data_IF_650199385209
#
_entry.id   IF_650199385209
#
_cell.length_a   1.000
_cell.length_b   1.000
_cell.length_c   1.000
_cell.angle_alpha   90.00
_cell.angle_beta   90.00
_cell.angle_gamma   90.00
#
_symmetry.space_group_name_H-M   'P 1'
#
loop_
_entity.id
_entity.type
_entity.pdbx_description
1 polymer ?
#
# COMPACT_ATOMS: atom_id res chain seq x y z
N UNK A 1 -19.14 -70.71 -33.44
CA UNK A 1 -19.32 -69.44 -34.28
C UNK A 1 -19.80 -67.87 -33.16
N UNK A 2 -20.12 -68.33 -31.82
CA UNK A 2 -20.81 -67.38 -31.45
C UNK A 2 -20.11 -66.25 -30.50
N UNK A 3 -18.45 -66.61 -30.23
CA UNK A 3 -17.59 -66.25 -29.54
C UNK A 3 -17.03 -64.82 -30.60
N UNK A 4 -17.25 -64.89 -32.13
CA UNK A 4 -16.54 -63.71 -32.39
C UNK A 4 -17.71 -62.32 -33.16
N UNK A 5 -18.79 -63.18 -32.50
CA UNK A 5 -19.65 -61.71 -32.62
C UNK A 5 -19.73 -61.29 -31.39
N UNK A 6 -19.76 -61.92 -30.85
CA UNK A 6 -20.05 -61.04 -28.86
C UNK A 6 -18.23 -60.32 -28.91
N UNK A 7 -16.95 -60.50 -29.49
CA UNK A 7 -15.86 -59.65 -29.54
C UNK A 7 -16.30 -58.63 -30.19
N UNK A 8 -17.01 -58.50 -31.49
CA UNK A 8 -17.47 -57.37 -32.20
C UNK A 8 -18.30 -56.48 -31.95
N UNK A 9 -19.29 -56.94 -30.97
CA UNK A 9 -19.81 -56.08 -30.84
C UNK A 9 -19.73 -55.46 -29.45
N UNK A 10 -18.41 -55.92 -28.75
CA UNK A 10 -18.43 -55.43 -27.62
C UNK A 10 -16.72 -54.11 -27.65
N UNK A 11 -15.98 -54.78 -28.99
CA UNK A 11 -15.41 -53.49 -29.79
C UNK A 11 -16.45 -52.34 -30.60
N UNK A 12 -17.79 -52.79 -31.37
CA UNK A 12 -18.20 -51.46 -31.51
C UNK A 12 -18.79 -51.29 -30.48
N UNK A 13 -19.38 -51.08 -29.14
CA UNK A 13 -19.91 -50.83 -28.15
C UNK A 13 -18.64 -49.69 -27.61
N UNK A 14 -18.06 -50.08 -27.67
CA UNK A 14 -16.42 -49.51 -27.05
C UNK A 14 -15.97 -48.46 -28.41
N UNK A 15 -16.19 -48.52 -29.62
CA UNK A 15 -15.93 -47.37 -30.90
C UNK A 15 -16.95 -46.65 -30.99
N UNK A 16 -18.22 -46.59 -30.69
CA UNK A 16 -19.37 -45.58 -30.06
C UNK A 16 -18.90 -44.92 -29.10
N UNK A 17 -17.92 -45.21 -28.12
CA UNK A 17 -17.92 -44.40 -26.53
C UNK A 17 -16.85 -43.83 -26.95
N UNK A 18 -15.74 -43.82 -27.68
CA UNK A 18 -14.54 -43.02 -28.26
C UNK A 18 -14.74 -41.57 -28.29
N UNK A 19 -15.63 -41.22 -29.12
CA UNK A 19 -16.09 -39.71 -29.42
C UNK A 19 -16.81 -39.09 -28.37
N UNK A 20 -17.02 -40.05 -27.38
CA UNK A 20 -17.78 -39.22 -26.18
C UNK A 20 -16.42 -38.98 -25.68
N UNK A 21 -15.55 -39.67 -25.75
CA UNK A 21 -14.41 -39.31 -24.85
C UNK A 21 -13.42 -38.56 -25.45
N UNK A 22 -13.49 -38.24 -26.54
CA UNK A 22 -12.92 -37.05 -27.31
C UNK A 22 -13.68 -35.59 -27.30
N UNK A 23 -15.02 -35.88 -27.07
CA UNK A 23 -15.23 -34.58 -26.84
C UNK A 23 -15.14 -33.22 -25.59
N UNK A 24 -14.26 -33.87 -25.12
CA UNK A 24 -14.04 -33.30 -23.65
C UNK A 24 -12.53 -32.11 -23.78
N UNK A 25 -12.13 -31.95 -24.94
CA UNK A 25 -11.13 -30.82 -25.24
C UNK A 25 -11.68 -29.69 -24.87
N UNK A 26 -11.72 -29.13 -23.40
CA UNK A 26 -12.05 -28.28 -22.89
C UNK A 26 -11.15 -27.23 -23.72
N UNK A 27 -11.65 -26.09 -24.71
CA UNK A 27 -11.35 -24.67 -25.32
C UNK A 27 -10.55 -23.89 -23.87
N UNK A 28 -9.46 -24.09 -23.54
CA UNK A 28 -8.97 -23.19 -22.43
C UNK A 28 -9.02 -21.57 -23.05
N UNK A 29 -9.91 -21.13 -22.64
CA UNK A 29 -10.41 -19.60 -23.22
C UNK A 29 -8.42 -18.22 -22.81
N UNK A 30 -8.19 -18.60 -24.19
CA UNK A 30 -6.35 -18.10 -24.74
C UNK A 30 -6.43 -16.50 -23.46
N UNK A 31 -7.33 -16.10 -22.85
CA UNK A 31 -7.26 -14.57 -22.31
C UNK A 31 -7.65 -15.23 -21.25
N UNK A 32 -8.10 -16.20 -20.26
CA UNK A 32 -7.70 -16.53 -19.08
C UNK A 32 -8.98 -16.04 -18.11
N UNK A 33 -9.66 -15.32 -18.51
CA UNK A 33 -10.64 -14.73 -18.04
C UNK A 33 -12.11 -14.79 -18.58
N UNK A 34 -13.18 -15.61 -17.70
CA UNK A 34 -14.60 -15.74 -18.28
C UNK A 34 -15.19 -15.75 -17.41
N UNK A 35 -15.15 -14.28 -17.21
CA UNK A 35 -16.16 -12.63 -16.87
C UNK A 35 -15.25 -11.43 -17.06
N UNK A 36 -16.00 -9.92 -17.18
CA UNK A 36 -15.72 -8.76 -17.35
C UNK A 36 -15.23 -8.33 -16.34
N UNK A 37 -15.42 -9.02 -15.40
CA UNK A 37 -14.78 -8.91 -13.86
C UNK A 37 -13.59 -9.00 -13.80
N UNK A 38 -13.18 -10.08 -13.91
CA UNK A 38 -11.60 -10.81 -13.53
C UNK A 38 -11.02 -10.20 -14.58
N UNK A 39 -11.47 -9.48 -15.71
CA UNK A 39 -10.28 -8.83 -16.96
C UNK A 39 -10.22 -7.43 -16.53
N UNK A 40 -11.55 -6.95 -16.00
CA UNK A 40 -10.97 -5.39 -15.40
C UNK A 40 -10.53 -5.46 -14.35
N UNK A 41 -10.37 -6.34 -13.04
CA UNK A 41 -9.75 -6.65 -12.15
C UNK A 41 -8.23 -7.11 -12.58
N UNK A 42 -7.90 -7.61 -13.52
CA UNK A 42 -6.59 -7.93 -14.25
C UNK A 42 -5.70 -6.66 -14.75
N UNK A 43 -6.69 -5.60 -15.38
CA UNK A 43 -6.11 -4.45 -15.67
C UNK A 43 -5.71 -3.58 -14.78
N UNK A 44 -6.72 -3.53 -13.66
CA UNK A 44 -6.47 -2.94 -12.69
C UNK A 44 -4.97 -3.22 -11.51
N UNK A 45 -4.79 -4.28 -11.86
CA UNK A 45 -3.72 -4.73 -11.29
C UNK A 45 -2.30 -4.72 -11.79
N UNK A 46 -2.87 -5.10 -13.37
CA UNK A 46 -1.75 -4.42 -14.17
C UNK A 46 -0.98 -2.86 -14.43
N UNK A 47 -2.01 -2.03 -14.35
CA UNK A 47 -2.14 -0.39 -14.12
C UNK A 47 -1.59 -0.23 -12.70
N UNK A 48 -2.06 -1.09 -11.76
CA UNK A 48 -1.29 -0.75 -10.23
C UNK A 48 0.14 -1.30 -10.21
N UNK A 49 0.51 -2.18 -11.21
CA UNK A 49 2.05 -2.23 -10.80
C UNK A 49 2.81 -1.51 -12.32
N UNK A 50 2.07 -0.67 -13.25
CA UNK A 50 2.67 -0.24 -13.85
C UNK A 50 3.31 1.47 -13.08
N UNK A 51 1.96 1.97 -12.84
CA UNK A 51 1.79 3.13 -12.06
C UNK A 51 3.00 2.62 -10.80
N UNK A 52 2.87 1.83 -9.58
CA UNK A 52 4.24 1.50 -8.88
C UNK A 52 5.58 1.38 -9.22
N UNK A 53 5.77 1.49 -10.44
CA UNK A 53 7.37 1.01 -11.12
C UNK A 53 7.15 2.54 -11.36
N UNK A 54 6.76 3.19 -12.39
CA UNK A 54 7.10 4.53 -12.76
C UNK A 54 6.82 5.75 -11.50
N UNK A 55 6.63 5.72 -10.16
CA UNK A 55 6.58 6.38 -9.08
C UNK A 55 7.44 6.16 -8.84
N UNK A 56 8.16 4.96 -8.66
CA UNK A 56 9.44 4.77 -8.33
C UNK A 56 10.70 5.36 -9.10
N UNK A 57 10.66 5.08 -10.33
CA UNK A 57 11.44 5.67 -11.31
C UNK A 57 11.42 7.71 -10.94
N UNK A 58 10.12 7.81 -11.22
CA UNK A 58 10.13 9.92 -10.57
C UNK A 58 10.37 10.47 -9.30
N UNK A 59 10.23 9.09 -8.24
CA UNK A 59 10.98 9.68 -7.33
C UNK A 59 12.22 10.04 -7.24
N UNK A 60 13.44 8.59 -8.06
CA UNK A 60 14.83 8.19 -8.37
C UNK A 60 14.90 9.54 -9.20
N UNK A 61 14.57 10.06 -10.30
CA UNK A 61 14.52 11.18 -11.29
C UNK A 61 14.34 12.88 -10.20
N UNK A 62 13.67 12.56 -9.43
CA UNK A 62 13.46 14.06 -8.53
C UNK A 62 14.37 13.88 -7.50
N UNK A 63 14.95 13.02 -6.78
CA UNK A 63 15.83 12.72 -5.80
C UNK A 63 17.30 13.21 -6.34
N UNK A 64 17.82 13.09 -7.90
CA UNK A 64 18.83 13.06 -8.52
C UNK A 64 18.95 14.48 -8.65
N UNK A 65 17.88 15.23 -9.29
CA UNK A 65 17.68 16.52 -9.57
C UNK A 65 17.81 17.39 -8.28
N UNK A 66 16.83 16.85 -7.70
CA UNK A 66 17.52 17.54 -5.90
C UNK A 66 18.81 17.49 -5.54
N UNK A 67 19.58 16.62 -5.83
CA UNK A 67 20.92 16.33 -5.46
C UNK A 67 21.59 17.58 -5.95
N UNK A 68 21.73 17.25 -7.67
CA UNK A 68 22.42 18.13 -8.36
C UNK A 68 22.07 19.55 -9.29
N UNK A 69 20.71 20.06 -7.74
CA UNK A 69 20.42 21.08 -8.30
C UNK A 69 21.69 22.48 -7.91
N UNK A 70 22.38 21.91 -6.96
CA UNK A 70 23.77 22.92 -6.78
C UNK A 70 23.09 24.41 -6.23
N UNK A 71 22.14 24.51 -5.98
CA UNK A 71 21.59 25.83 -5.05
C UNK A 71 20.85 27.03 -6.20
N UNK A 72 20.31 26.12 -7.29
CA UNK A 72 19.01 26.64 -7.91
C UNK A 72 17.83 26.37 -7.53
N UNK A 73 16.93 27.62 -7.18
CA UNK A 73 15.77 27.04 -6.10
C UNK A 73 14.67 26.34 -7.07
N UNK A 74 14.96 27.52 -8.43
CA UNK A 74 13.58 26.76 -9.41
C UNK A 74 14.11 25.39 -9.36
N UNK A 75 15.35 24.79 -10.06
CA UNK A 75 15.46 22.98 -10.10
C UNK A 75 14.80 22.52 -8.41
N UNK A 76 15.78 23.03 -7.47
CA UNK A 76 14.84 22.59 -6.05
C UNK A 76 13.54 22.50 -6.02
N UNK A 77 12.56 23.56 -6.26
CA UNK A 77 11.28 23.12 -5.93
C UNK A 77 10.89 22.23 -7.21
N UNK A 78 10.91 22.23 -8.09
CA UNK A 78 11.04 21.31 -9.16
C UNK A 78 10.98 20.11 -8.51
N UNK A 79 12.43 19.72 -8.12
CA UNK A 79 12.59 18.20 -7.60
C UNK A 79 11.50 17.87 -6.66
N UNK A 80 11.29 18.90 -5.85
CA UNK A 80 10.33 18.59 -4.55
C UNK A 80 9.30 18.54 -5.16
N UNK A 81 8.30 19.00 -6.04
CA UNK A 81 7.03 19.22 -7.11
C UNK A 81 7.10 17.35 -7.44
N UNK A 82 7.96 16.84 -7.88
CA UNK A 82 8.38 15.92 -8.77
C UNK A 82 7.98 14.70 -7.93
N UNK A 83 9.03 14.75 -6.52
CA UNK A 83 8.83 13.56 -5.51
C UNK A 83 7.37 13.88 -5.19
N UNK A 84 7.05 14.93 -4.39
CA UNK A 84 5.54 14.64 -3.71
C UNK A 84 4.40 14.72 -4.84
N UNK A 85 4.36 14.58 -6.30
CA UNK A 85 3.37 14.35 -7.19
C UNK A 85 3.65 12.73 -7.49
N UNK A 86 4.81 12.22 -7.32
CA UNK A 86 5.01 11.03 -7.39
C UNK A 86 4.67 10.14 -6.25
N UNK A 87 5.08 10.58 -4.94
CA UNK A 87 4.47 10.28 -3.92
C UNK A 87 2.77 10.38 -3.37
N UNK A 88 2.48 11.38 -4.06
CA UNK A 88 0.70 11.79 -4.09
C UNK A 88 0.42 10.51 -5.00
N UNK A 89 0.43 10.53 -5.91
CA UNK A 89 0.00 9.20 -7.33
C UNK A 89 -0.35 7.89 -6.70
N UNK A 90 1.32 7.51 -5.87
CA UNK A 90 1.65 6.24 -5.21
C UNK A 90 0.47 6.07 -3.46
N UNK A 91 0.60 6.73 -3.28
CA UNK A 91 -0.40 7.07 -2.45
C UNK A 91 -2.02 6.62 -2.11
N UNK A 92 -2.26 7.46 -3.69
CA UNK A 92 -3.50 7.43 -4.11
C UNK A 92 -3.95 5.32 -4.59
N UNK A 93 -2.68 5.03 -5.24
CA UNK A 93 -3.12 4.02 -5.45
C UNK A 93 -2.80 2.58 -4.70
N UNK A 94 -2.30 3.06 -3.55
CA UNK A 94 -2.82 2.23 -2.06
C UNK A 94 -4.00 2.12 -1.48
N UNK A 95 -4.39 3.97 -1.53
CA UNK A 95 -5.60 3.90 -0.80
C UNK A 95 -7.00 3.21 -1.42
N UNK A 96 -6.82 3.43 -3.22
CA UNK A 96 -7.74 3.05 -4.07
C UNK A 96 -8.96 1.60 -3.16
N UNK A 97 -8.32 0.71 -2.99
CA UNK A 97 -8.85 -0.71 -2.54
C UNK A 97 -9.78 -0.51 -1.18
N UNK A 98 -8.84 0.28 -0.27
CA UNK A 98 -9.79 0.67 0.68
C UNK A 98 -10.83 1.44 0.85
N UNK A 99 -10.63 2.23 -0.03
CA UNK A 99 -12.28 3.15 -0.39
C UNK A 99 -13.18 1.95 -0.64
N UNK A 100 -12.56 0.75 -1.66
CA UNK A 100 -13.87 0.21 -2.12
C UNK A 100 -14.42 -0.57 -0.75
N UNK A 101 -13.36 -1.51 0.00
CA UNK A 101 -13.65 -2.20 1.01
C UNK A 101 -14.79 -0.94 1.65
N UNK A 102 -14.71 0.17 2.79
CA UNK A 102 -15.55 1.14 3.06
C UNK A 102 -16.80 1.02 2.54
N UNK A 103 -16.59 1.54 1.16
CA UNK A 103 -17.93 1.01 0.41
C UNK A 103 -18.66 -0.07 0.82
N UNK A 104 -18.07 -0.78 0.48
CA UNK A 104 -19.08 -2.21 0.57
C UNK A 104 -19.59 -2.97 1.70
N UNK A 105 -18.58 -2.13 2.83
CA UNK A 105 -18.84 -2.48 4.54
C UNK A 105 -20.25 -1.21 4.65
N UNK A 106 -19.68 -0.46 4.58
CA UNK A 106 -21.44 0.84 4.49
C UNK A 106 -22.50 0.81 3.96
N UNK A 107 -22.36 -0.19 2.81
CA UNK A 107 -23.77 -0.62 2.12
C UNK A 107 -23.73 -2.11 2.50
N UNK A 108 -23.23 -2.59 2.55
CA UNK A 108 -23.77 -4.20 3.52
C UNK A 108 -23.70 -4.50 4.35
N UNK A 109 -24.72 -4.42 4.89
CA UNK A 109 -25.25 -4.77 6.44
C UNK A 109 -24.15 -6.09 7.36
N UNK A 110 -23.08 -5.69 8.59
CA UNK A 110 -22.03 -6.76 9.25
C UNK A 110 -22.82 -8.24 9.30
N UNK A 111 -21.75 -8.80 8.27
CA UNK A 111 -22.22 -10.79 8.13
C UNK A 111 -22.39 -11.05 6.57
N UNK A 112 -22.65 -9.71 5.79
CA UNK A 112 -22.61 -10.14 4.24
C UNK A 112 -21.63 -11.19 3.43
N UNK A 113 -21.82 -12.10 2.83
CA UNK A 113 -20.29 -12.63 2.04
C UNK A 113 -20.04 -11.80 1.13
N UNK A 114 -18.54 -10.89 1.31
CA UNK A 114 -17.79 -10.31 0.88
C UNK A 114 -16.79 -11.15 0.43
N UNK A 115 -16.81 -10.59 -1.47
CA UNK A 115 -15.83 -11.67 -2.45
C UNK A 115 -14.52 -11.32 -1.70
N UNK A 116 -14.00 -12.90 -2.15
CA UNK A 116 -12.71 -12.99 -1.32
C UNK A 116 -11.29 -11.75 -1.71
N UNK A 117 -11.56 -11.03 -2.78
CA UNK A 117 -10.87 -9.99 -3.16
C UNK A 117 -11.01 -8.36 -2.46
N UNK A 118 -11.95 -8.62 -1.80
CA UNK A 118 -12.35 -7.16 -0.82
C UNK A 118 -11.99 -7.37 0.34
N UNK A 119 -12.51 -8.56 0.62
CA UNK A 119 -11.74 -9.62 2.05
C UNK A 119 -10.40 -9.22 2.53
N UNK A 120 -9.67 -10.04 1.43
CA UNK A 120 -8.02 -9.33 1.34
C UNK A 120 -7.55 -8.06 1.25
N UNK A 121 -8.24 -6.99 0.90
CA UNK A 121 -8.07 -5.60 0.76
C UNK A 121 -7.90 -5.27 2.38
N UNK A 122 -6.19 -4.41 2.66
CA UNK A 122 -6.13 -4.11 3.40
C UNK A 122 -7.27 -2.77 4.54
N UNK A 123 -7.93 -2.84 5.09
CA UNK A 123 -8.76 -1.56 5.30
C UNK A 123 -8.42 -0.51 5.68
N UNK A 124 -8.78 0.71 5.14
CA UNK A 124 -8.25 2.25 5.35
C UNK A 124 -7.42 2.37 6.77
N UNK A 125 -8.40 1.98 8.14
CA UNK A 125 -7.88 2.51 9.44
C UNK A 125 -6.79 1.62 9.61
N UNK A 126 -6.26 0.42 9.27
CA UNK A 126 -4.95 -0.47 9.09
C UNK A 126 -4.10 0.50 8.10
N UNK A 127 -4.12 0.47 6.95
CA UNK A 127 -3.69 1.57 6.48
C UNK A 127 -3.13 2.98 7.16
N UNK A 128 -4.37 3.94 7.53
CA UNK A 128 -3.96 5.08 8.11
C UNK A 128 -2.91 4.72 9.81
N UNK A 129 -3.27 3.69 10.42
CA UNK A 129 -2.84 3.75 11.24
C UNK A 129 -0.78 3.15 11.49
N UNK A 130 -1.19 1.96 10.37
CA UNK A 130 0.45 1.73 9.74
C UNK A 130 1.56 3.19 9.48
N UNK A 131 0.94 4.04 8.85
CA UNK A 131 2.04 4.95 8.54
C UNK A 131 1.60 5.77 9.40
N UNK A 132 0.75 6.35 10.32
CA UNK A 132 1.08 6.87 11.87
C UNK A 132 1.82 6.45 12.48
N UNK A 133 1.78 5.04 12.94
CA UNK A 133 2.84 4.28 13.65
C UNK A 133 4.60 4.60 12.71
N UNK A 134 4.69 4.47 11.55
CA UNK A 134 5.97 4.82 10.77
C UNK A 134 5.86 6.44 11.25
N UNK A 135 5.20 7.14 11.10
CA UNK A 135 5.89 8.54 11.40
C UNK A 135 5.78 9.37 12.84
N UNK A 136 5.43 8.50 13.57
CA UNK A 136 5.35 8.45 15.48
C UNK A 136 6.88 7.96 15.54
N UNK A 137 6.84 6.56 14.49
CA UNK A 137 8.70 6.38 15.08
C UNK A 137 9.87 7.31 14.39
N UNK A 138 9.40 7.80 13.51
CA UNK A 138 10.46 8.67 12.81
C UNK A 138 10.27 9.84 13.68
N UNK A 139 9.41 10.36 13.97
CA UNK A 139 9.30 11.65 14.49
C UNK A 139 10.20 11.32 16.25
N UNK A 140 9.64 10.86 16.58
CA UNK A 140 10.10 9.76 17.99
C UNK A 140 11.79 9.48 18.22
N UNK A 141 11.80 8.94 16.67
CA UNK A 141 13.49 8.84 16.90
C UNK A 141 14.13 10.01 16.75
N UNK A 142 13.47 11.05 16.00
CA UNK A 142 14.12 12.52 16.17
C UNK A 142 14.26 13.44 17.20
N UNK A 143 13.08 13.04 17.65
CA UNK A 143 12.21 14.02 18.88
C UNK A 143 13.66 13.43 19.89
N UNK A 144 13.90 12.62 20.02
CA UNK A 144 14.63 11.75 20.62
C UNK A 144 16.34 12.06 20.52
N UNK A 145 16.74 11.98 19.16
CA UNK A 145 17.79 12.74 19.03
C UNK A 145 18.34 14.11 19.52
N UNK A 146 17.04 15.29 19.32
CA UNK A 146 17.68 16.15 19.34
C UNK A 146 17.14 16.62 20.72
N UNK A 147 16.68 16.00 21.26
CA UNK A 147 16.34 15.96 23.18
C UNK A 147 17.71 15.48 23.09
N UNK A 148 18.75 14.48 23.18
CA UNK A 148 19.85 14.09 23.50
C UNK A 148 20.65 15.31 22.96
N UNK A 149 20.83 15.82 21.63
CA UNK A 149 21.73 17.19 21.53
C UNK A 149 21.60 17.94 22.30
N UNK A 150 20.35 18.75 22.50
CA UNK A 150 19.77 19.57 23.03
C UNK A 150 20.36 19.51 24.40
N UNK A 151 20.24 18.37 24.89
CA UNK A 151 20.56 18.16 26.67
C UNK A 151 22.41 18.36 26.95
N UNK A 152 23.01 17.78 25.91
CA UNK A 152 24.28 17.87 25.87
C UNK A 152 24.78 19.62 25.27
N UNK A 153 24.14 20.17 24.60
CA UNK A 153 24.27 21.59 24.07
C UNK A 153 24.49 22.34 25.44
N UNK A 154 23.51 22.30 26.57
CA UNK A 154 22.94 22.72 27.37
C UNK A 154 24.04 22.74 28.52
N UNK A 155 24.55 21.35 28.82
CA UNK A 155 25.27 20.88 29.99
C UNK A 155 27.41 21.51 29.12
N UNK A 156 27.28 21.42 28.04
CA UNK A 156 28.65 22.03 27.80
C UNK A 156 28.78 23.57 26.84
N UNK A 157 27.80 24.05 27.20
CA UNK A 157 27.52 25.92 26.92
C UNK A 157 28.57 26.49 27.79
N UNK A 158 29.25 25.89 28.93
CA UNK A 158 30.11 26.62 30.01
C UNK A 158 29.64 28.06 30.31
N UNK A 159 28.29 28.59 30.39
CA UNK A 159 28.21 30.10 30.51
C UNK A 159 27.86 30.84 29.18
N UNK A 160 28.17 30.39 28.00
CA UNK A 160 27.72 30.93 26.41
C UNK A 160 26.17 31.16 26.80
N UNK A 161 25.47 32.66 27.01
CA UNK A 161 24.04 32.59 27.01
C UNK A 161 23.63 32.25 25.68
N UNK A 162 24.24 32.12 24.91
CA UNK A 162 23.44 32.10 23.35
C UNK A 162 23.90 30.72 22.65
N UNK A 163 24.08 29.39 23.45
CA UNK A 163 24.42 28.06 23.05
C UNK A 163 23.46 27.92 24.36
N UNK A 164 23.44 28.69 25.53
CA UNK A 164 22.45 27.78 26.70
C UNK A 164 20.59 28.08 26.16
N UNK A 165 20.86 29.31 25.38
CA UNK A 165 19.31 29.29 24.40
C UNK A 165 19.20 28.85 23.58
N UNK A 166 19.96 28.58 22.61
CA UNK A 166 19.71 27.30 21.61
C UNK A 166 19.51 25.97 22.01
N UNK A 167 19.97 25.34 23.09
CA UNK A 167 20.00 24.44 23.80
C UNK A 167 18.32 24.02 23.72
N UNK A 168 18.59 25.46 25.07
CA UNK A 168 16.91 25.09 25.49
C UNK A 168 15.50 25.50 24.88
N UNK A 169 16.01 25.43 23.56
CA UNK A 169 14.68 25.65 22.70
C UNK A 169 14.69 24.74 22.04
N UNK A 170 16.04 23.96 21.68
CA UNK A 170 15.82 22.25 20.92
C UNK A 170 15.18 21.56 21.94
N UNK A 171 15.58 21.31 22.97
CA UNK A 171 14.60 20.63 23.94
C UNK A 171 13.23 20.78 24.01
N UNK A 172 12.86 22.44 24.06
CA UNK A 172 11.65 22.81 24.48
C UNK A 172 10.80 22.04 22.98
N UNK A 173 11.57 22.17 22.03
CA UNK A 173 10.96 22.05 20.45
C UNK A 173 10.71 20.06 20.26
N UNK A 174 11.44 19.43 20.83
CA UNK A 174 11.57 17.93 21.29
C UNK A 174 11.01 17.41 22.01
N UNK A 175 10.35 18.27 23.18
CA UNK A 175 9.48 17.49 24.33
C UNK A 175 8.38 18.07 23.25
N UNK A 176 7.84 18.90 23.21
CA UNK A 176 6.36 19.81 22.44
C UNK A 176 6.31 18.33 21.27
N UNK A 177 7.18 17.86 20.29
CA UNK A 177 7.45 16.78 19.32
C UNK A 177 6.95 15.58 19.72
N UNK A 178 7.74 15.20 20.55
CA UNK A 178 7.10 14.17 21.41
C UNK A 178 5.56 14.23 21.88
N UNK A 179 5.25 15.16 22.75
CA UNK A 179 3.81 15.54 23.04
C UNK A 179 2.82 15.51 22.00
N UNK A 180 2.90 16.14 21.07
CA UNK A 180 2.14 15.80 19.84
C UNK A 180 2.30 14.91 19.12
N UNK A 181 3.36 13.92 18.80
CA UNK A 181 3.05 12.42 19.01
C UNK A 181 2.35 11.70 19.30
N UNK A 182 2.17 12.04 20.81
CA UNK A 182 1.22 10.78 21.43
C UNK A 182 0.08 11.43 21.56
N UNK A 183 -0.08 12.52 21.55
CA UNK A 183 -1.88 13.32 21.41
C UNK A 183 -2.55 12.93 19.97
N UNK A 184 -1.18 12.85 18.79
CA UNK A 184 -1.71 12.08 17.29
C UNK A 184 -2.14 10.53 17.35
N UNK A 185 -1.02 9.71 18.62
CA UNK A 185 -1.80 8.81 18.49
C UNK A 185 -3.26 8.78 19.11
N UNK A 186 -3.28 9.04 19.98
CA UNK A 186 -4.69 9.16 20.94
C UNK A 186 -5.58 9.61 20.15
N UNK A 187 -5.70 10.68 19.48
CA UNK A 187 -6.68 10.70 18.38
C UNK A 187 -7.24 9.70 17.64
N UNK A 188 -6.14 9.71 16.89
CA UNK A 188 -6.92 8.50 15.52
C UNK A 188 -7.00 7.10 16.35
N UNK A 189 -6.68 6.64 17.03
CA UNK A 189 -7.11 5.33 17.42
C UNK A 189 -8.81 5.60 18.22
N UNK A 190 -9.09 6.80 18.71
CA UNK A 190 -10.25 6.74 19.40
C UNK A 190 -10.92 6.82 18.18
N UNK A 191 -10.48 7.86 16.70
CA UNK A 191 -11.30 7.82 16.06
C UNK A 191 -11.36 6.36 15.09
N UNK A 192 -10.34 5.63 15.17
CA UNK A 192 -10.30 4.41 14.01
C UNK A 192 -11.37 3.45 15.13
N UNK A 193 -11.33 3.30 16.70
CA UNK A 193 -12.30 3.02 17.44
C UNK A 193 -13.77 3.22 16.94
N UNK A 194 -14.23 4.34 17.26
CA UNK A 194 -15.79 4.84 16.80
C UNK A 194 -16.24 4.34 15.40
N UNK A 195 -14.74 4.94 13.94
CA UNK A 195 -15.62 3.95 12.75
C UNK A 195 -15.45 2.80 12.62
N UNK A 196 -14.72 1.82 13.45
CA UNK A 196 -14.31 0.44 13.63
C UNK A 196 -15.61 -0.20 14.45
N UNK A 197 -16.71 0.84 15.17
CA UNK A 197 -17.37 0.27 16.47
C UNK A 197 -18.87 -0.05 15.74
#
# INVERSE_FOLDING_TARGET
>A
MKKKTTILALAASFLLILPFLAAAQQFENPLRFDTVEGFLSSVLVAVRNIIGTVALVAVVIGAVMYVLSAGNEERITAAKKTITAAMIGLAIVIVAPSFLFEIYNALTLPGADMPDEVRRAIPLTTIALNVLQFLLGVIGTLATIMLVVGGAMYIGAAGDERQVDSAKSIVKYSIVGIAVALLSLIIVRTLAQVFVG
#
